data_IF_566576657601
#
_entry.id   IF_566576657601
#
_cell.length_a   1.000
_cell.length_b   1.000
_cell.length_c   1.000
_cell.angle_alpha   90.00
_cell.angle_beta   90.00
_cell.angle_gamma   90.00
#
_symmetry.space_group_name_H-M   'P 1'
#
loop_
_entity.id
_entity.type
_entity.pdbx_description
1 polymer ?
#
# COMPACT_ATOMS: atom_id res chain seq x y z
N UNK A 1 3.40 37.88 5.34
CA UNK A 1 1.88 37.11 4.53
C UNK A 1 0.25 37.91 5.03
N UNK A 2 -0.51 37.84 3.79
CA UNK A 2 -2.00 38.22 3.84
C UNK A 2 -3.20 37.31 3.18
N UNK A 3 -4.11 37.23 4.75
CA UNK A 3 -5.33 36.01 3.96
C UNK A 3 -6.49 36.23 3.93
N UNK A 4 -7.27 36.17 2.84
CA UNK A 4 -8.69 35.94 3.24
C UNK A 4 -9.38 34.71 2.99
N UNK A 5 -10.72 34.21 3.40
CA UNK A 5 -11.46 33.40 3.21
C UNK A 5 -13.48 33.58 3.51
N UNK A 6 -13.75 32.29 2.61
CA UNK A 6 -15.06 32.80 2.29
C UNK A 6 -15.62 31.30 2.91
N UNK A 7 -16.47 31.24 3.93
CA UNK A 7 -17.26 30.00 4.42
C UNK A 7 -18.00 29.76 3.27
N UNK A 8 -18.72 28.73 3.74
CA UNK A 8 -19.28 27.27 2.40
C UNK A 8 -20.49 28.25 2.56
N UNK A 9 -20.90 28.60 3.64
CA UNK A 9 -22.93 28.85 4.01
C UNK A 9 -23.13 30.56 3.46
N UNK A 10 -21.62 31.26 3.50
CA UNK A 10 -21.53 32.88 3.39
C UNK A 10 -21.42 33.41 2.08
N UNK A 11 -22.00 34.31 1.56
CA UNK A 11 -22.10 35.21 0.38
C UNK A 11 -20.66 36.27 0.67
N UNK A 12 -20.12 36.29 1.39
CA UNK A 12 -18.72 37.43 1.29
C UNK A 12 -17.49 36.32 2.06
N UNK A 13 -16.39 37.10 1.53
CA UNK A 13 -15.12 37.20 1.75
C UNK A 13 -14.89 37.46 3.71
N UNK A 14 -14.19 37.34 4.48
CA UNK A 14 -13.84 37.98 5.60
C UNK A 14 -13.09 38.88 4.89
N UNK A 15 -12.54 39.75 6.06
CA UNK A 15 -11.43 41.15 5.95
C UNK A 15 -10.26 39.91 5.73
N UNK A 16 -9.66 40.92 5.19
CA UNK A 16 -7.72 40.47 4.53
C UNK A 16 -7.13 40.28 6.69
N UNK A 17 -6.43 39.31 6.99
CA UNK A 17 -5.53 39.17 8.43
C UNK A 17 -4.16 38.82 7.76
N UNK A 18 -3.19 39.39 8.65
CA UNK A 18 -1.92 39.34 8.37
C UNK A 18 -1.31 37.81 9.20
N UNK A 19 -0.77 36.67 8.45
CA UNK A 19 -0.41 35.58 9.02
C UNK A 19 0.41 35.63 10.09
N UNK A 20 -0.18 35.14 11.51
CA UNK A 20 0.85 35.34 12.77
C UNK A 20 2.47 34.57 12.62
N UNK A 21 3.53 35.61 13.30
CA UNK A 21 4.51 34.97 12.90
C UNK A 21 5.28 34.75 11.31
N UNK A 22 4.73 35.24 10.38
CA UNK A 22 5.16 34.95 9.26
C UNK A 22 6.48 35.41 9.22
N UNK A 23 7.26 34.96 8.57
CA UNK A 23 8.86 35.27 8.16
C UNK A 23 9.25 36.39 6.92
N UNK A 24 9.90 36.65 6.66
CA UNK A 24 9.98 37.82 5.35
C UNK A 24 10.81 37.05 4.84
N UNK A 25 9.83 37.26 3.79
CA UNK A 25 9.99 36.49 2.22
C UNK A 25 10.72 37.68 1.46
N UNK A 26 11.84 36.77 0.59
CA UNK A 26 12.26 37.35 -0.45
C UNK A 26 11.44 37.74 -1.49
N UNK A 27 11.97 39.61 -1.90
CA UNK A 27 11.36 40.23 -2.82
C UNK A 27 11.09 39.30 -4.47
N UNK A 28 11.86 38.83 -4.72
CA UNK A 28 11.55 37.80 -5.91
C UNK A 28 10.45 36.39 -5.38
N UNK A 29 10.09 36.21 -4.25
CA UNK A 29 9.31 35.03 -3.63
C UNK A 29 7.53 35.74 -3.73
N UNK A 30 7.00 35.02 -4.34
CA UNK A 30 5.55 35.11 -4.48
C UNK A 30 4.67 34.07 -2.89
N UNK A 31 3.96 34.21 -2.76
CA UNK A 31 3.28 33.10 -1.90
C UNK A 31 2.96 32.26 -2.86
N UNK A 32 2.95 30.77 -2.47
CA UNK A 32 2.62 29.62 -3.09
C UNK A 32 1.94 28.96 -2.27
N UNK A 33 0.36 28.55 -2.46
CA UNK A 33 -0.23 27.55 -2.16
C UNK A 33 -0.56 26.12 -2.88
N UNK A 34 -0.77 24.96 -1.56
CA UNK A 34 -1.11 24.07 -2.78
C UNK A 34 -1.86 23.04 -1.72
N UNK A 35 -3.07 22.49 -2.16
CA UNK A 35 -4.05 21.12 -1.60
C UNK A 35 -3.14 19.88 -1.29
N UNK A 36 -2.76 19.65 -0.16
CA UNK A 36 -1.86 18.52 -0.19
C UNK A 36 -3.10 17.22 0.59
N UNK A 37 -2.59 16.13 0.31
CA UNK A 37 -3.32 14.67 0.92
C UNK A 37 -3.99 14.80 2.23
N UNK A 38 -5.18 15.05 2.47
CA UNK A 38 -5.74 15.23 3.80
C UNK A 38 -5.56 13.46 4.60
N UNK A 39 -5.22 14.09 6.09
CA UNK A 39 -5.25 13.16 6.96
C UNK A 39 -5.87 13.72 7.70
N UNK A 40 -6.68 12.67 9.05
CA UNK A 40 -7.69 13.33 9.95
C UNK A 40 -6.33 13.81 10.91
N UNK A 41 -5.37 14.00 10.96
CA UNK A 41 -4.48 14.70 11.87
C UNK A 41 -4.13 16.18 11.24
N UNK A 42 -4.05 16.42 10.38
CA UNK A 42 -3.82 17.71 8.97
C UNK A 42 -4.36 17.98 7.85
N UNK A 43 -4.32 19.62 8.29
CA UNK A 43 -4.83 20.43 7.57
C UNK A 43 -4.85 20.13 5.83
N UNK A 44 -5.71 20.62 4.98
CA UNK A 44 -5.75 20.16 3.52
C UNK A 44 -4.87 21.35 2.70
N UNK A 45 -4.59 22.59 3.46
CA UNK A 45 -3.76 23.55 2.44
C UNK A 45 -2.14 23.65 3.11
N UNK A 46 -1.08 23.51 2.35
CA UNK A 46 0.53 24.17 2.96
C UNK A 46 0.81 25.10 2.11
N UNK A 47 0.92 26.27 2.50
CA UNK A 47 1.29 27.96 2.10
C UNK A 47 2.91 28.20 2.05
N UNK A 48 3.73 28.64 1.16
CA UNK A 48 5.06 29.21 1.56
C UNK A 48 5.78 29.73 1.12
N UNK A 49 7.07 30.25 0.81
CA UNK A 49 7.85 30.97 0.04
C UNK A 49 9.22 31.08 0.27
N UNK A 50 10.16 31.77 -0.41
CA UNK A 50 11.74 31.58 -0.40
C UNK A 50 11.59 32.96 0.87
N UNK A 51 12.59 32.60 1.55
CA UNK A 51 12.78 33.69 2.98
C UNK A 51 13.92 34.14 2.31
N UNK A 52 14.59 36.14 3.16
CA UNK A 52 15.58 36.64 2.81
C UNK A 52 16.96 35.54 3.53
N UNK A 53 16.77 34.45 4.00
CA UNK A 53 18.05 33.94 4.65
C UNK A 53 18.08 32.79 3.42
N UNK A 54 17.09 32.26 2.23
CA UNK A 54 17.51 31.53 1.30
C UNK A 54 17.02 30.44 1.38
N UNK A 55 16.09 30.42 2.36
CA UNK A 55 15.11 29.57 3.12
C UNK A 55 13.42 29.27 2.06
N UNK A 56 13.07 27.69 2.03
CA UNK A 56 11.89 28.20 1.72
C UNK A 56 11.35 27.58 3.24
N UNK A 57 10.16 28.99 3.52
CA UNK A 57 9.63 28.91 4.63
C UNK A 57 7.90 28.46 4.26
N UNK A 58 7.67 27.57 4.97
CA UNK A 58 6.73 27.11 5.12
C UNK A 58 5.20 26.93 6.22
N UNK A 59 4.16 27.00 5.91
CA UNK A 59 3.18 26.66 7.24
C UNK A 59 1.92 26.19 6.23
N UNK A 60 1.83 25.14 7.36
CA UNK A 60 0.57 24.19 7.12
C UNK A 60 -1.24 24.65 7.84
N UNK A 61 -1.77 24.44 7.38
CA UNK A 61 -3.26 24.11 7.99
C UNK A 61 -3.62 23.34 8.83
N UNK A 62 -4.02 23.84 10.03
CA UNK A 62 -4.21 22.88 11.11
C UNK A 62 -5.42 22.11 11.00
N UNK A 63 -6.11 21.49 11.74
CA UNK A 63 -7.43 21.02 12.39
C UNK A 63 -8.44 22.12 12.06
N UNK A 64 -9.38 21.79 11.07
CA UNK A 64 -10.56 22.78 10.98
C UNK A 64 -11.25 22.64 11.77
N UNK A 65 -11.98 23.04 12.69
CA UNK A 65 -12.93 23.40 13.62
C UNK A 65 -14.34 22.80 13.14
N UNK A 66 -15.18 22.17 13.62
CA UNK A 66 -16.94 23.02 13.57
C UNK A 66 -17.45 23.93 13.46
N UNK A 67 -17.20 24.21 14.32
CA UNK A 67 -17.46 25.92 15.26
C UNK A 67 -17.12 26.61 14.19
N UNK A 68 -18.23 28.13 14.07
CA UNK A 68 -17.55 29.43 13.74
C UNK A 68 -16.83 29.88 14.89
N UNK A 69 -15.43 30.49 14.56
CA UNK A 69 -14.93 31.26 15.66
C UNK A 69 -13.97 32.44 15.12
N UNK A 70 -13.84 33.84 15.68
CA UNK A 70 -13.22 34.47 15.43
C UNK A 70 -12.15 34.58 14.88
N UNK A 71 -11.34 33.45 15.07
CA UNK A 71 -9.87 33.38 14.65
C UNK A 71 -9.76 32.46 13.00
N UNK A 72 -10.76 31.68 12.48
CA UNK A 72 -10.94 31.52 11.03
C UNK A 72 -11.51 30.39 11.67
N UNK A 73 -12.44 29.45 10.99
CA UNK A 73 -12.83 28.03 10.73
C UNK A 73 -11.49 26.88 10.71
N UNK A 74 -10.31 27.08 10.66
CA UNK A 74 -9.52 26.37 10.55
C UNK A 74 -7.99 27.06 10.71
N UNK A 75 -6.85 26.67 11.95
CA UNK A 75 -5.97 27.16 13.01
C UNK A 75 -4.89 27.15 11.70
N UNK A 76 -4.33 27.78 11.59
CA UNK A 76 -2.59 27.50 11.07
C UNK A 76 -1.56 27.19 12.04
N UNK A 77 -0.43 26.55 11.59
CA UNK A 77 0.52 25.74 12.51
C UNK A 77 1.87 26.89 12.26
N UNK A 78 2.77 26.72 13.46
CA UNK A 78 3.93 27.49 12.82
C UNK A 78 4.91 27.38 11.36
N UNK A 79 5.34 28.35 11.16
CA UNK A 79 6.37 28.71 10.38
C UNK A 79 7.30 27.75 10.34
N UNK A 80 7.75 27.16 9.32
CA UNK A 80 9.42 26.08 9.58
C UNK A 80 10.35 26.40 8.25
N UNK A 81 11.67 26.45 8.20
CA UNK A 81 11.86 25.96 7.09
C UNK A 81 11.81 24.86 6.46
N UNK A 82 12.53 24.39 5.73
CA UNK A 82 12.18 23.09 5.09
C UNK A 82 13.69 22.76 3.90
N UNK A 83 14.00 21.70 4.35
CA UNK A 83 15.19 21.10 3.90
C UNK A 83 16.50 21.38 4.18
N UNK A 84 17.16 22.19 2.98
CA UNK A 84 18.40 23.07 3.33
C UNK A 84 18.47 24.20 2.99
N UNK A 85 18.73 25.33 2.86
CA UNK A 85 19.35 26.51 1.92
C UNK A 85 19.23 25.96 0.65
N UNK A 86 18.75 27.14 0.09
CA UNK A 86 18.35 26.47 -1.78
C UNK A 86 19.74 26.47 -2.18
N UNK A 87 20.34 25.85 -2.64
CA UNK A 87 21.83 25.42 -3.74
C UNK A 87 22.26 25.91 -4.77
N UNK A 88 20.99 27.05 -4.85
CA UNK A 88 21.31 27.68 -6.33
C UNK A 88 20.75 28.77 -6.56
N UNK A 89 21.04 29.76 -7.40
CA UNK A 89 20.96 30.99 -7.43
C UNK A 89 19.78 31.34 -8.16
N UNK A 90 19.16 32.40 -7.51
CA UNK A 90 17.42 32.51 -7.88
C UNK A 90 17.33 34.00 -8.76
N UNK A 91 18.71 34.18 -9.03
CA UNK A 91 19.04 35.10 -10.49
C UNK A 91 17.98 36.54 -10.40
N UNK A 92 16.78 36.45 -9.99
CA UNK A 92 16.22 37.28 -9.79
C UNK A 92 14.61 37.30 -10.31
N UNK A 93 14.33 36.21 -10.95
CA UNK A 93 13.27 35.45 -11.28
C UNK A 93 12.65 35.31 -10.26
N UNK A 94 10.58 36.08 -10.27
CA UNK A 94 9.39 36.19 -9.38
C UNK A 94 9.01 34.74 -9.36
N UNK A 95 8.90 33.97 -8.85
CA UNK A 95 8.71 33.25 -7.81
C UNK A 95 8.83 31.44 -8.62
N UNK A 96 10.42 31.49 -8.25
CA UNK A 96 10.70 30.08 -8.79
C UNK A 96 10.33 28.94 -7.85
N UNK A 97 9.32 28.92 -7.22
CA UNK A 97 9.03 27.77 -6.25
C UNK A 97 7.29 27.05 -6.96
N UNK A 98 7.32 25.90 -6.81
CA UNK A 98 5.99 25.29 -7.05
C UNK A 98 5.65 24.10 -6.19
N UNK A 99 4.90 23.86 -5.30
CA UNK A 99 4.19 22.93 -4.40
C UNK A 99 3.21 21.92 -5.08
N UNK A 100 3.83 20.92 -4.52
CA UNK A 100 2.68 19.57 -5.33
C UNK A 100 2.67 18.65 -3.87
N UNK A 101 2.15 17.65 -4.40
CA UNK A 101 1.82 16.56 -3.03
C UNK A 101 2.56 15.12 -4.02
N UNK A 102 2.77 14.08 -2.90
CA UNK A 102 3.77 12.67 -3.36
C UNK A 102 2.28 11.98 -3.55
N UNK A 103 2.50 10.57 -4.19
CA UNK A 103 1.87 9.38 -3.89
C UNK A 103 1.99 8.77 -2.40
N UNK A 104 2.91 9.55 -1.40
CA UNK A 104 2.60 8.78 -0.19
C UNK A 104 2.14 9.67 1.05
N UNK A 105 1.04 10.89 0.26
CA UNK A 105 0.43 11.88 1.26
C UNK A 105 1.50 13.23 1.56
N UNK A 106 2.67 13.12 1.55
CA UNK A 106 3.91 14.22 1.58
C UNK A 106 3.92 15.12 0.10
N UNK A 107 4.97 16.24 1.03
CA UNK A 107 4.97 17.63 0.26
C UNK A 107 6.16 17.56 -1.00
N UNK A 108 6.56 18.06 -1.86
CA UNK A 108 7.36 17.92 -2.71
C UNK A 108 7.47 19.54 -3.40
N UNK A 109 8.46 19.95 -3.26
CA UNK A 109 8.59 21.52 -3.69
C UNK A 109 9.83 21.57 -4.65
N UNK A 110 9.74 22.26 -5.82
CA UNK A 110 10.13 22.58 -7.11
C UNK A 110 10.61 23.45 -7.19
N UNK A 111 11.84 23.91 -7.91
CA UNK A 111 12.48 25.14 -8.23
C UNK A 111 12.90 24.90 -9.91
N UNK A 112 13.32 26.21 -10.33
CA UNK A 112 14.06 26.02 -11.62
C UNK A 112 15.36 27.21 -11.43
N UNK A 113 16.70 26.61 -11.54
CA UNK A 113 17.49 27.75 -11.54
C UNK A 113 18.08 28.19 -13.02
N UNK A 114 18.19 29.27 -12.33
CA UNK A 114 18.12 30.42 -13.47
C UNK A 114 18.82 30.08 -14.48
N UNK A 115 20.55 30.15 -14.22
CA UNK A 115 21.61 30.44 -15.46
C UNK A 115 21.65 28.94 -16.17
N UNK A 116 21.16 27.90 -15.56
CA UNK A 116 20.85 26.77 -16.77
C UNK A 116 19.25 25.80 -17.07
N UNK A 117 18.06 26.44 -16.60
CA UNK A 117 17.26 25.96 -16.19
C UNK A 117 17.22 24.56 -16.13
N UNK A 118 17.87 24.57 -15.19
CA UNK A 118 17.46 22.94 -14.27
C UNK A 118 16.92 22.55 -13.46
N UNK A 119 16.02 21.48 -13.01
CA UNK A 119 14.98 21.72 -12.43
C UNK A 119 15.76 20.85 -10.95
N UNK A 120 15.25 21.56 -10.00
CA UNK A 120 15.69 20.82 -8.66
C UNK A 120 14.49 20.81 -7.87
N UNK A 121 13.94 20.05 -7.02
CA UNK A 121 13.55 19.44 -6.16
C UNK A 121 13.80 19.09 -4.30
N UNK A 122 12.74 19.46 -3.63
CA UNK A 122 12.94 19.24 -1.81
C UNK A 122 11.79 18.75 -2.14
N UNK A 123 11.61 17.13 -1.04
CA UNK A 123 10.49 16.63 -0.11
C UNK A 123 10.84 16.03 0.60
N UNK A 124 9.25 15.75 1.11
CA UNK A 124 9.00 15.07 2.19
C UNK A 124 8.27 13.74 2.13
N UNK A 125 9.19 12.36 2.25
CA UNK A 125 8.00 11.32 1.95
C UNK A 125 6.53 10.89 2.93
N UNK A 126 6.32 11.82 3.35
CA UNK A 126 4.94 11.94 4.40
C UNK A 126 5.09 13.35 5.13
N UNK A 127 3.96 13.49 5.34
CA UNK A 127 3.29 14.99 6.09
C UNK A 127 4.34 15.03 7.43
N UNK A 128 4.99 13.81 8.47
CA UNK A 128 5.47 13.49 9.46
C UNK A 128 6.55 13.40 9.15
N UNK A 129 7.53 13.23 8.62
CA UNK A 129 8.73 12.91 7.71
C UNK A 129 9.72 13.99 7.70
N UNK A 130 10.83 13.49 7.81
CA UNK A 130 12.08 14.09 7.47
C UNK A 130 11.90 14.58 6.18
N UNK A 131 12.49 16.34 5.64
CA UNK A 131 12.71 16.42 4.80
C UNK A 131 13.93 15.89 3.98
N UNK A 132 13.72 16.35 3.13
CA UNK A 132 15.39 15.87 2.13
C UNK A 132 15.89 16.56 1.68
N UNK A 133 17.02 16.93 1.21
CA UNK A 133 18.08 17.96 1.10
C UNK A 133 17.54 18.19 -0.68
N UNK A 134 17.70 19.39 -1.06
CA UNK A 134 17.70 19.72 -2.51
C UNK A 134 18.36 18.79 -3.60
N UNK A 135 17.76 18.21 -4.44
CA UNK A 135 18.36 17.43 -5.71
C UNK A 135 18.03 17.83 -6.97
N UNK A 136 18.94 17.66 -8.07
CA UNK A 136 19.00 17.88 -9.78
C UNK A 136 18.12 17.03 -10.15
N UNK A 137 17.09 17.23 -10.50
CA UNK A 137 16.16 16.29 -11.19
C UNK A 137 17.06 15.81 -12.22
N UNK A 138 17.34 14.79 -13.08
CA UNK A 138 17.68 14.09 -14.79
C UNK A 138 17.41 14.79 -15.28
N UNK A 139 17.68 16.28 -16.10
CA UNK A 139 17.12 16.95 -17.32
C UNK A 139 17.97 16.52 -18.55
N UNK A 140 17.50 16.91 -19.81
CA UNK A 140 18.19 17.06 -21.24
C UNK A 140 18.63 18.47 -21.16
N UNK A 141 19.35 19.16 -20.36
CA UNK A 141 19.95 20.09 -20.78
C UNK A 141 19.63 21.36 -22.05
N UNK A 142 20.02 20.49 -23.04
CA UNK A 142 20.21 21.15 -24.62
C UNK A 142 18.48 20.95 -25.25
N UNK A 143 17.82 20.52 -24.57
CA UNK A 143 16.71 20.81 -25.37
C UNK A 143 15.20 21.02 -24.33
N UNK A 144 15.22 20.49 -23.59
CA UNK A 144 14.52 20.70 -22.23
C UNK A 144 14.67 21.66 -20.96
N UNK A 145 15.86 22.67 -21.01
CA UNK A 145 16.12 23.57 -19.90
C UNK A 145 14.87 24.25 -19.67
N UNK A 146 14.34 24.46 -18.14
CA UNK A 146 13.33 25.87 -18.68
C UNK A 146 13.96 26.82 -18.50
N UNK A 147 12.79 27.73 -18.87
CA UNK A 147 13.21 29.02 -18.89
C UNK A 147 11.98 30.04 -18.37
N UNK A 148 11.40 29.36 -17.64
CA UNK A 148 10.32 30.14 -16.42
C UNK A 148 9.97 28.66 -15.33
N UNK A 149 8.57 28.91 -14.48
CA UNK A 149 8.16 28.50 -13.13
C UNK A 149 7.69 27.35 -13.99
N UNK A 150 8.20 26.10 -13.46
CA UNK A 150 7.39 24.85 -14.01
C UNK A 150 6.00 24.82 -13.55
N UNK A 151 4.95 24.48 -14.43
CA UNK A 151 3.69 23.66 -14.03
C UNK A 151 3.50 22.23 -13.62
N UNK A 152 2.96 22.26 -12.43
CA UNK A 152 3.04 20.36 -11.65
C UNK A 152 1.56 20.30 -12.50
N UNK A 153 1.83 19.13 -12.56
CA UNK A 153 0.73 18.10 -12.94
C UNK A 153 0.87 16.33 -11.51
N UNK A 154 0.07 16.01 -11.57
CA UNK A 154 0.10 14.73 -11.13
C UNK A 154 -0.55 13.62 -12.30
N UNK A 155 0.45 12.45 -12.88
CA UNK A 155 -0.62 11.30 -13.48
C UNK A 155 -1.39 10.81 -12.70
N UNK A 156 -2.13 9.62 -13.77
CA UNK A 156 -3.13 9.15 -12.65
C UNK A 156 -2.68 8.20 -11.07
N UNK A 157 -1.60 7.78 -11.40
CA UNK A 157 -1.07 7.20 -10.34
C UNK A 157 -0.10 8.03 -9.09
N UNK A 158 -0.42 9.51 -9.24
CA UNK A 158 -0.09 10.65 -8.00
C UNK A 158 1.19 10.65 -8.85
N UNK A 159 2.37 10.77 -9.60
CA UNK A 159 3.36 10.93 -9.57
C UNK A 159 3.64 12.43 -10.23
N UNK A 160 4.61 13.45 -10.03
CA UNK A 160 4.60 15.10 -10.64
C UNK A 160 4.83 14.40 -12.26
N UNK A 161 4.47 15.16 -12.56
CA UNK A 161 4.84 16.04 -13.86
C UNK A 161 5.23 17.27 -14.15
N UNK A 162 6.41 17.83 -14.80
CA UNK A 162 6.71 19.34 -14.89
C UNK A 162 7.40 19.74 -15.92
N UNK A 163 6.07 20.99 -16.35
CA UNK A 163 6.19 21.25 -17.76
C UNK A 163 6.81 22.65 -17.68
N UNK A 164 7.53 22.80 -18.65
CA UNK A 164 7.92 24.16 -18.47
C UNK A 164 8.58 24.74 -20.28
N UNK A 165 8.60 25.66 -20.19
CA UNK A 165 9.09 26.05 -21.82
C UNK A 165 10.73 25.78 -22.01
N UNK A 166 11.12 25.61 -23.46
CA UNK A 166 12.54 25.57 -23.00
C UNK A 166 12.70 27.06 -24.18
N UNK A 167 14.02 27.06 -24.40
CA UNK A 167 14.53 28.32 -25.16
C UNK A 167 14.14 28.54 -27.00
N UNK A 168 13.60 27.17 -27.27
CA UNK A 168 12.93 27.40 -28.24
C UNK A 168 10.78 27.89 -28.22
N UNK A 169 10.56 27.90 -27.27
CA UNK A 169 9.07 28.22 -26.72
C UNK A 169 9.03 27.00 -26.41
N UNK A 170 9.10 26.36 -26.60
CA UNK A 170 8.21 24.83 -26.92
C UNK A 170 7.64 24.57 -25.25
N UNK A 171 6.64 23.59 -24.75
CA UNK A 171 6.42 22.98 -23.88
C UNK A 171 6.94 21.73 -24.32
N UNK A 172 7.81 21.40 -22.61
CA UNK A 172 9.06 20.65 -22.35
C UNK A 172 8.48 19.66 -21.37
N UNK A 173 8.14 18.17 -21.31
CA UNK A 173 7.76 17.44 -19.76
C UNK A 173 9.58 17.19 -19.45
N UNK A 174 9.48 16.94 -17.79
CA UNK A 174 10.15 16.61 -17.22
C UNK A 174 9.54 15.81 -16.02
N UNK A 175 10.00 14.45 -16.47
CA UNK A 175 9.17 13.65 -14.85
C UNK A 175 9.58 12.35 -14.93
N UNK A 176 9.11 11.55 -13.61
CA UNK A 176 10.02 11.11 -12.54
C UNK A 176 10.45 9.75 -13.51
N UNK A 177 11.73 9.82 -13.62
CA UNK A 177 12.52 8.42 -14.03
C UNK A 177 12.12 6.92 -13.63
N UNK A 178 11.66 5.95 -13.94
CA UNK A 178 10.78 4.75 -13.93
C UNK A 178 11.40 3.73 -15.06
N UNK A 179 11.76 2.53 -14.47
CA UNK A 179 11.48 1.49 -15.41
C UNK A 179 11.75 0.25 -14.94
N UNK A 180 10.85 -0.72 -15.57
CA UNK A 180 10.50 -2.19 -15.31
C UNK A 180 11.15 -2.95 -16.50
N UNK A 181 11.76 -4.33 -15.81
CA UNK A 181 11.82 -5.43 -16.67
C UNK A 181 11.74 -6.56 -16.37
N UNK A 182 11.49 -7.60 -16.91
CA UNK A 182 11.01 -9.21 -16.89
C UNK A 182 11.83 -10.03 -17.50
N UNK A 183 12.38 -11.24 -16.83
CA UNK A 183 13.03 -12.20 -17.61
C UNK A 183 12.91 -13.19 -16.54
N UNK A 184 12.44 -14.64 -17.42
CA UNK A 184 12.17 -14.36 -19.07
C UNK A 184 10.56 -13.73 -19.57
N UNK A 185 10.17 -13.44 -20.36
CA UNK A 185 9.09 -12.60 -21.30
C UNK A 185 7.96 -14.16 -21.57
N UNK A 186 8.82 -15.50 -21.36
CA UNK A 186 7.99 -16.97 -21.50
C UNK A 186 8.03 -17.25 -20.30
N UNK A 187 7.56 -18.08 -19.80
CA UNK A 187 7.98 -18.88 -18.47
C UNK A 187 6.98 -20.06 -18.59
N UNK A 188 7.36 -21.29 -18.25
CA UNK A 188 6.82 -22.64 -18.24
C UNK A 188 6.39 -22.46 -16.21
N UNK A 189 5.63 -23.41 -17.18
CA UNK A 189 4.64 -23.75 -15.76
C UNK A 189 5.62 -24.43 -14.23
N UNK A 190 5.32 -23.80 -13.22
CA UNK A 190 6.52 -23.98 -11.91
C UNK A 190 7.83 -23.07 -11.73
N UNK A 191 8.00 -22.70 -12.90
CA UNK A 191 9.51 -21.67 -12.79
C UNK A 191 9.02 -20.32 -12.36
N UNK A 192 10.29 -19.56 -12.00
CA UNK A 192 10.24 -18.38 -11.89
C UNK A 192 10.17 -17.17 -12.68
N UNK A 193 10.03 -16.07 -12.51
CA UNK A 193 9.50 -15.19 -13.32
C UNK A 193 10.33 -14.31 -12.39
N UNK A 194 11.39 -13.41 -12.49
CA UNK A 194 12.34 -12.08 -12.49
C UNK A 194 11.45 -11.07 -13.31
N UNK A 195 10.95 -10.20 -12.03
CA UNK A 195 10.86 -8.80 -12.23
C UNK A 195 12.08 -7.89 -11.80
N UNK A 196 12.46 -6.84 -12.37
CA UNK A 196 13.41 -5.69 -11.97
C UNK A 196 13.01 -4.69 -12.03
N UNK A 197 13.19 -3.86 -11.08
CA UNK A 197 12.49 -2.19 -11.84
C UNK A 197 13.42 -0.80 -11.54
N UNK A 198 13.43 -0.03 -11.22
CA UNK A 198 13.97 1.10 -11.08
C UNK A 198 13.45 2.67 -11.27
N UNK A 199 13.21 2.67 -10.15
CA UNK A 199 12.15 4.06 -9.70
C UNK A 199 13.08 5.35 -8.98
N UNK A 200 12.85 6.60 -9.48
CA UNK A 200 13.41 7.93 -8.37
C UNK A 200 12.70 7.67 -6.54
N UNK A 201 13.86 7.91 -6.12
CA UNK A 201 13.70 7.75 -5.02
C UNK A 201 12.97 8.54 -4.16
N UNK A 202 12.10 9.83 -4.77
CA UNK A 202 11.28 10.11 -3.75
C UNK A 202 9.76 10.00 -4.74
N UNK A 203 9.52 9.19 -5.51
CA UNK A 203 8.69 8.59 -5.93
C UNK A 203 8.01 7.43 -5.02
N UNK A 204 9.51 5.96 -4.67
CA UNK A 204 9.31 5.25 -4.06
C UNK A 204 8.87 5.03 -2.91
N UNK A 205 7.75 3.89 -2.39
CA UNK A 205 7.14 3.45 -1.10
C UNK A 205 7.91 2.47 -0.52
N UNK A 206 7.33 2.38 0.68
CA UNK A 206 7.76 0.96 1.21
C UNK A 206 6.56 -0.38 1.12
N UNK A 207 5.85 0.50 0.46
CA UNK A 207 4.57 0.25 0.27
C UNK A 207 3.89 -0.35 -1.37
N UNK A 208 4.95 0.27 -2.20
CA UNK A 208 5.20 -0.59 -3.60
C UNK A 208 5.35 -1.79 -3.65
N UNK A 209 4.62 -2.62 -4.74
CA UNK A 209 3.79 -3.85 -5.02
C UNK A 209 3.77 -4.23 -6.26
N UNK A 210 4.45 -5.56 -6.84
CA UNK A 210 4.27 -6.06 -8.58
C UNK A 210 3.19 -6.90 -7.95
N UNK A 211 2.18 -7.36 -9.20
CA UNK A 211 1.42 -8.27 -9.16
C UNK A 211 1.50 -8.77 -10.65
N UNK A 212 0.75 -9.91 -10.57
CA UNK A 212 0.73 -10.31 -12.02
C UNK A 212 -0.86 -10.77 -12.06
N UNK A 213 -0.94 -10.36 -13.68
CA UNK A 213 -2.74 -10.21 -14.28
C UNK A 213 -3.24 -10.87 -14.85
N UNK A 214 -4.22 -11.50 -15.28
CA UNK A 214 -4.71 -11.51 -16.25
C UNK A 214 -4.87 -10.07 -17.70
N UNK A 215 -4.20 -10.86 -18.66
CA UNK A 215 -3.84 -9.53 -19.65
C UNK A 215 -5.06 -9.02 -19.79
N UNK A 216 -5.20 -7.25 -19.61
CA UNK A 216 -6.42 -6.34 -19.51
C UNK A 216 -7.39 -6.16 -18.70
N UNK A 217 -7.15 -7.36 -17.04
CA UNK A 217 -7.66 -6.91 -16.23
C UNK A 217 -7.98 -5.70 -15.36
N UNK A 218 -8.69 -5.85 -14.56
CA UNK A 218 -8.48 -4.37 -13.13
C UNK A 218 -7.07 -4.88 -12.81
N UNK A 219 -6.19 -3.83 -11.82
CA UNK A 219 -5.30 -3.60 -10.74
C UNK A 219 -5.76 -4.04 -9.68
N UNK A 220 -6.86 -4.76 -9.12
CA UNK A 220 -7.35 -5.87 -7.82
C UNK A 220 -8.09 -6.88 -8.59
N UNK A 221 -7.75 -7.50 -9.68
CA UNK A 221 -7.49 -8.57 -10.48
C UNK A 221 -6.32 -9.49 -10.35
N UNK A 222 -5.54 -9.28 -9.66
CA UNK A 222 -4.02 -9.90 -9.69
C UNK A 222 -4.20 -11.61 -8.87
N UNK A 223 -3.19 -12.36 -9.31
CA UNK A 223 -3.29 -13.29 -9.31
C UNK A 223 -1.99 -13.73 -8.30
N UNK A 224 -1.04 -13.20 -8.56
CA UNK A 224 -0.07 -13.24 -7.25
C UNK A 224 0.66 -11.81 -7.11
N UNK A 225 1.17 -11.73 -5.94
CA UNK A 225 1.79 -10.85 -5.46
C UNK A 225 2.93 -10.81 -4.85
N UNK A 226 3.68 -9.18 -4.99
CA UNK A 226 4.67 -9.29 -3.92
C UNK A 226 5.51 -7.98 -3.51
N UNK A 227 5.45 -6.91 -2.17
CA UNK A 227 6.05 -6.26 -2.33
C UNK A 227 7.45 -6.12 -2.37
N UNK A 228 7.81 -4.74 -3.01
CA UNK A 228 9.02 -4.57 -3.80
C UNK A 228 10.49 -4.64 -2.82
N UNK A 229 10.41 -5.14 -1.76
CA UNK A 229 11.27 -5.95 -0.58
C UNK A 229 11.18 -7.17 -0.75
N UNK A 230 10.77 -8.21 -1.23
CA UNK A 230 10.52 -9.89 -2.16
C UNK A 230 9.31 -10.27 -1.31
N UNK A 231 9.18 -9.90 0.09
CA UNK A 231 8.09 -10.13 1.06
C UNK A 231 6.36 -10.12 0.04
N UNK A 232 5.42 -11.04 1.20
CA UNK A 232 4.33 -10.88 0.94
C UNK A 232 3.84 -9.44 2.01
N UNK A 233 4.85 -9.04 3.03
CA UNK A 233 4.47 -8.10 3.70
C UNK A 233 5.21 -6.77 3.28
N UNK A 234 4.79 -5.57 3.43
CA UNK A 234 5.84 -4.60 2.92
C UNK A 234 7.23 -4.41 3.91
N UNK A 235 7.82 -4.22 3.54
CA UNK A 235 9.23 -3.99 4.21
C UNK A 235 9.15 -2.58 5.15
N UNK A 236 10.19 -2.25 6.03
CA UNK A 236 10.35 -0.89 6.83
C UNK A 236 10.77 0.09 6.11
N UNK A 237 11.61 -0.56 5.13
CA UNK A 237 12.73 0.98 3.98
C UNK A 237 11.44 0.89 2.38
N UNK A 238 11.81 1.69 2.09
CA UNK A 238 11.39 1.76 0.17
C UNK A 238 12.51 1.42 -0.54
N UNK A 239 12.31 0.30 -1.39
CA UNK A 239 13.39 -0.32 -2.39
C UNK A 239 12.67 0.51 -3.76
N UNK A 240 14.04 1.79 -4.69
CA UNK A 240 13.82 2.23 -5.61
C UNK A 240 14.41 2.00 -6.97
N UNK A 241 15.50 0.57 -6.48
CA UNK A 241 15.92 -0.31 -7.20
C UNK A 241 15.90 -1.88 -6.75
N UNK A 242 15.59 -2.66 -7.68
CA UNK A 242 15.33 -4.37 -6.99
C UNK A 242 15.08 -5.30 -7.82
N UNK A 243 15.03 -6.14 -7.26
CA UNK A 243 14.07 -7.70 -8.33
C UNK A 243 13.64 -8.35 -7.36
N UNK A 244 12.54 -9.06 -8.27
CA UNK A 244 11.82 -9.64 -7.12
C UNK A 244 11.36 -11.09 -8.20
N UNK A 245 11.49 -12.00 -7.61
CA UNK A 245 11.37 -13.80 -7.88
C UNK A 245 9.79 -14.14 -7.76
N UNK A 246 8.82 -14.56 -8.39
CA UNK A 246 7.79 -14.96 -8.32
C UNK A 246 7.58 -16.02 -9.03
N UNK A 247 7.01 -17.78 -8.32
CA UNK A 247 6.57 -18.69 -8.90
C UNK A 247 5.97 -18.37 -9.33
N UNK A 248 4.52 -19.02 -10.74
CA UNK A 248 3.31 -18.42 -10.78
C UNK A 248 3.03 -20.18 -11.48
N UNK A 249 1.62 -20.92 -10.75
CA UNK A 249 0.76 -21.76 -11.68
C UNK A 249 -0.16 -21.35 -12.27
N UNK A 250 0.20 -20.84 -13.18
CA UNK A 250 -0.87 -19.73 -13.95
C UNK A 250 -0.99 -20.77 -15.64
N UNK A 251 -2.23 -21.15 -15.84
CA UNK A 251 -2.72 -21.64 -17.25
C UNK A 251 -1.92 -21.27 -18.33
N UNK A 252 -2.15 -21.92 -19.31
CA UNK A 252 -1.37 -21.30 -20.58
C UNK A 252 -2.06 -19.66 -21.52
N UNK A 253 -1.25 -18.85 -21.68
CA UNK A 253 -1.72 -17.84 -21.51
C UNK A 253 -0.81 -16.39 -21.72
N UNK A 254 -1.35 -15.17 -22.15
CA UNK A 254 -0.60 -13.85 -21.90
C UNK A 254 -1.48 -13.50 -21.01
N UNK A 255 0.39 -12.75 -19.93
CA UNK A 255 -0.90 -12.13 -18.46
C UNK A 255 -0.12 -11.13 -18.40
N UNK A 256 -0.03 -9.69 -17.45
CA UNK A 256 0.69 -8.42 -17.47
C UNK A 256 1.19 -8.77 -15.99
N UNK A 257 2.61 -8.44 -15.68
CA UNK A 257 3.10 -7.90 -14.95
C UNK A 257 3.05 -6.48 -14.45
N UNK A 258 2.44 -6.10 -13.40
CA UNK A 258 2.14 -4.31 -12.92
C UNK A 258 2.81 -3.90 -11.87
N UNK A 259 3.63 -2.70 -11.63
CA UNK A 259 4.13 -2.03 -10.55
C UNK A 259 3.04 -1.45 -10.21
N UNK A 260 2.94 -0.96 -9.06
CA UNK A 260 1.78 -0.72 -8.04
C UNK A 260 1.86 -0.01 -6.80
N UNK A 261 1.82 1.51 -6.53
CA UNK A 261 1.97 1.97 -5.95
C UNK A 261 1.28 2.54 -4.36
N UNK A 262 1.85 2.36 -3.11
CA UNK A 262 1.71 2.68 -1.86
C UNK A 262 0.38 2.03 -1.53
N UNK A 263 0.81 0.88 -1.85
CA UNK A 263 -0.71 -0.41 -1.49
C UNK A 263 -1.47 0.03 -2.30
N UNK A 264 -1.81 1.36 -3.55
CA UNK A 264 -2.79 1.19 -4.05
C UNK A 264 -3.47 0.59 -5.19
N UNK A 265 -4.24 0.24 -5.93
CA UNK A 265 -4.52 -0.06 -7.41
C UNK A 265 -4.23 0.61 -8.26
N UNK A 266 -3.13 1.11 -8.37
CA UNK A 266 -2.76 2.25 -9.23
C UNK A 266 -1.30 1.44 -9.59
N UNK A 267 -1.30 1.28 -11.28
CA UNK A 267 -0.54 0.72 -12.00
C UNK A 267 0.55 1.86 -12.80
N UNK A 268 1.83 2.16 -12.53
CA UNK A 268 2.68 3.02 -13.58
C UNK A 268 3.33 2.07 -14.50
N UNK A 269 3.64 0.99 -14.13
CA UNK A 269 4.22 0.40 -15.04
C UNK A 269 3.95 -1.14 -15.73
N UNK A 270 3.68 -1.75 -16.99
CA UNK A 270 3.26 -2.97 -17.16
C UNK A 270 3.83 -3.23 -18.39
N UNK A 271 4.01 -4.87 -17.84
CA UNK A 271 4.95 -5.40 -19.01
C UNK A 271 3.98 -6.95 -19.48
N UNK A 272 3.90 -7.45 -20.62
CA UNK A 272 3.09 -8.40 -20.81
C UNK A 272 4.06 -9.85 -20.81
N UNK A 273 3.62 -11.03 -19.91
CA UNK A 273 4.18 -11.94 -19.94
C UNK A 273 3.51 -13.54 -19.97
N UNK A 274 4.26 -14.51 -21.18
CA UNK A 274 3.44 -15.25 -21.43
C UNK A 274 3.26 -16.79 -20.88
N UNK A 275 3.03 -17.30 -20.39
CA UNK A 275 3.27 -18.69 -19.29
C UNK A 275 2.77 -19.65 -19.99
N UNK A 276 3.70 -20.66 -20.04
CA UNK A 276 3.20 -22.22 -21.15
C UNK A 276 2.98 -23.51 -19.74
N UNK A 277 3.34 -24.57 -20.56
CA UNK A 277 3.09 -25.86 -20.14
C UNK A 277 2.31 -26.35 -18.94
N UNK A 278 1.03 -25.72 -19.09
CA UNK A 278 0.41 -26.00 -17.50
C UNK A 278 0.04 -27.38 -17.47
N UNK A 279 -0.18 -27.66 -16.18
CA UNK A 279 -0.28 -28.87 -15.42
C UNK A 279 -1.27 -29.40 -16.34
N UNK A 280 -1.52 -30.85 -16.25
CA UNK A 280 -2.30 -31.73 -16.93
C UNK A 280 -3.34 -32.26 -15.58
N UNK A 281 -2.36 -32.33 -14.89
CA UNK A 281 -3.45 -32.93 -13.13
C UNK A 281 -4.71 -32.56 -13.19
N UNK A 282 -5.41 -32.94 -12.44
CA UNK A 282 -6.91 -33.05 -12.11
C UNK A 282 -6.90 -31.71 -11.22
N UNK A 283 -8.00 -30.74 -10.90
CA UNK A 283 -8.10 -29.26 -10.45
C UNK A 283 -7.88 -29.67 -8.67
N UNK A 284 -8.58 -30.72 -8.49
CA UNK A 284 -8.15 -31.07 -7.06
C UNK A 284 -6.73 -31.64 -6.66
N UNK A 285 -6.08 -32.20 -7.59
CA UNK A 285 -4.44 -32.00 -7.32
C UNK A 285 -3.60 -30.55 -7.03
N UNK A 286 -3.92 -30.00 -8.55
CA UNK A 286 -3.37 -28.62 -8.67
C UNK A 286 -3.65 -27.55 -7.45
N UNK A 287 -4.83 -28.09 -6.37
CA UNK A 287 -5.41 -27.26 -5.52
C UNK A 287 -4.95 -27.55 -4.10
N UNK A 288 -4.76 -28.81 -4.20
CA UNK A 288 -3.78 -29.63 -2.67
C UNK A 288 -2.39 -29.28 -2.93
N UNK A 289 -2.13 -29.25 -4.18
CA UNK A 289 -0.32 -28.89 -4.42
C UNK A 289 -0.19 -27.45 -3.78
N UNK A 290 -1.14 -26.64 -4.57
CA UNK A 290 -0.99 -25.18 -4.57
C UNK A 290 -1.09 -24.42 -2.61
N UNK A 291 -2.01 -25.20 -1.83
CA UNK A 291 -2.33 -25.06 -0.64
C UNK A 291 -0.55 -25.59 0.11
N UNK A 292 -0.38 -26.99 -0.32
CA UNK A 292 0.46 -27.53 0.43
C UNK A 292 1.95 -26.33 0.32
N UNK A 293 2.06 -25.78 -1.30
CA UNK A 293 3.66 -25.26 -1.44
C UNK A 293 3.29 -24.30 -0.38
N UNK A 294 1.94 -23.46 -0.40
CA UNK A 294 1.39 -21.73 -0.07
C UNK A 294 1.66 -22.27 1.78
N UNK A 295 1.46 -23.33 2.18
CA UNK A 295 1.98 -23.75 3.83
C UNK A 295 3.74 -23.84 4.28
N UNK A 296 3.98 -24.12 3.13
CA UNK A 296 5.65 -24.65 3.08
C UNK A 296 5.34 -26.62 3.48
N UNK A 297 5.02 -27.02 2.88
CA UNK A 297 4.67 -28.53 3.11
C UNK A 297 5.40 -29.33 1.88
N UNK A 298 6.08 -29.82 1.71
CA UNK A 298 6.40 -30.68 0.77
C UNK A 298 5.01 -31.32 0.08
N UNK A 299 5.35 -31.19 -1.50
CA UNK A 299 4.38 -32.04 -2.21
C UNK A 299 4.74 -33.40 -2.58
N UNK A 300 5.43 -34.08 -2.12
CA UNK A 300 5.74 -35.44 -2.73
C UNK A 300 4.94 -36.67 -2.38
N UNK A 301 4.55 -37.45 -3.25
CA UNK A 301 3.44 -38.46 -2.87
C UNK A 301 2.17 -38.11 -2.51
N UNK A 302 1.50 -36.94 -2.32
CA UNK A 302 0.19 -36.39 -1.73
C UNK A 302 -0.56 -36.69 -2.84
N UNK A 303 -0.47 -37.47 -3.66
CA UNK A 303 -1.40 -38.18 -4.41
C UNK A 303 -2.31 -39.61 -3.65
N UNK A 304 -1.46 -39.90 -2.88
CA UNK A 304 -2.11 -41.34 -1.88
C UNK A 304 -2.67 -40.73 -0.72
N UNK A 305 -2.78 -39.31 -0.42
CA UNK A 305 -3.38 -39.01 0.65
C UNK A 305 -4.74 -38.29 -0.04
N UNK A 306 -4.70 -37.83 -1.20
CA UNK A 306 -6.06 -37.20 -1.60
C UNK A 306 -7.30 -37.91 -1.33
N UNK A 307 -8.28 -37.34 -0.37
CA UNK A 307 -9.72 -38.56 -0.95
C UNK A 307 -10.08 -38.00 -1.73
N UNK A 308 -10.72 -38.79 -3.12
CA UNK A 308 -11.42 -38.35 -4.37
C UNK A 308 -12.79 -38.47 -4.14
N UNK A 309 -13.26 -38.93 -2.91
CA UNK A 309 -14.98 -38.32 -2.27
C UNK A 309 -14.87 -36.97 -1.65
N UNK A 310 -14.02 -36.51 -1.56
CA UNK A 310 -14.03 -34.56 -1.08
C UNK A 310 -14.36 -33.67 -2.23
N UNK A 311 -15.36 -32.53 -2.10
CA UNK A 311 -15.79 -31.96 -3.25
C UNK A 311 -15.10 -30.53 -2.80
N UNK A 312 -13.97 -30.90 -2.06
CA UNK A 312 -13.25 -29.52 -1.54
C UNK A 312 -12.99 -28.38 -2.79
N UNK A 313 -12.67 -28.60 -3.93
CA UNK A 313 -12.34 -27.36 -5.05
C UNK A 313 -13.98 -26.61 -4.88
N UNK A 314 -14.91 -27.62 -4.72
CA UNK A 314 -16.52 -26.38 -4.93
C UNK A 314 -16.77 -26.24 -3.97
N UNK A 315 -16.35 -26.31 -2.53
CA UNK A 315 -16.95 -25.98 -1.36
C UNK A 315 -15.79 -24.82 -1.08
N UNK A 316 -14.74 -24.40 -1.97
CA UNK A 316 -13.96 -23.12 -1.93
C UNK A 316 -14.68 -22.57 -2.94
N UNK A 317 -14.81 -22.90 -4.45
CA UNK A 317 -15.91 -22.35 -5.30
C UNK A 317 -16.89 -21.03 -4.59
N UNK A 318 -17.92 -22.43 -3.78
CA UNK A 318 -18.86 -21.65 -3.18
C UNK A 318 -18.76 -20.51 -1.70
N UNK A 319 -17.20 -20.75 -1.27
CA UNK A 319 -17.04 -20.07 -0.12
C UNK A 319 -16.50 -18.78 -0.84
N UNK A 320 -15.80 -18.74 -2.28
CA UNK A 320 -15.44 -17.25 -2.78
C UNK A 320 -16.70 -17.10 -3.21
N UNK A 321 -17.62 -17.71 -3.90
CA UNK A 321 -18.87 -17.02 -4.53
C UNK A 321 -19.74 -16.31 -2.72
N UNK A 322 -20.13 -16.68 -1.58
CA UNK A 322 -20.25 -16.53 -0.74
C UNK A 322 -19.53 -14.88 -0.54
N UNK A 323 -18.97 -15.08 0.01
CA UNK A 323 -17.59 -13.77 0.13
C UNK A 323 -18.02 -12.46 -1.20
N UNK A 324 -17.94 -13.14 -2.58
CA UNK A 324 -18.53 -12.08 -3.40
C UNK A 324 -20.04 -11.50 -3.49
N UNK A 325 -20.33 -12.05 -3.09
CA UNK A 325 -21.89 -12.15 -2.52
C UNK A 325 -22.44 -10.79 -0.99
N UNK A 326 -21.17 -10.67 -0.75
CA UNK A 326 -21.26 -9.99 1.14
C UNK A 326 -21.68 -10.99 1.95
N UNK A 327 -22.33 -12.47 1.52
CA UNK A 327 -22.64 -13.52 2.57
C UNK A 327 -21.02 -13.78 4.06
N UNK A 328 -20.97 -13.07 4.52
CA UNK A 328 -19.48 -13.08 5.11
C UNK A 328 -19.52 -14.41 5.62
N UNK A 329 -20.40 -14.86 6.93
CA UNK A 329 -20.67 -15.78 7.74
C UNK A 329 -20.70 -17.35 6.71
N UNK A 330 -21.64 -16.93 5.56
CA UNK A 330 -21.59 -18.55 5.24
C UNK A 330 -20.12 -18.77 4.37
N UNK A 331 -19.72 -17.88 3.86
CA UNK A 331 -18.68 -17.49 3.22
C UNK A 331 -17.00 -18.31 3.87
N UNK A 332 -16.96 -17.78 5.35
CA UNK A 332 -16.56 -18.10 6.73
C UNK A 332 -17.07 -19.71 6.83
N UNK A 333 -17.77 -20.17 6.52
CA UNK A 333 -18.19 -21.45 6.83
C UNK A 333 -17.85 -22.19 6.45
N UNK A 334 -17.90 -22.18 4.81
CA UNK A 334 -17.69 -22.89 3.91
C UNK A 334 -16.49 -22.77 3.50
N UNK A 335 -14.91 -22.14 4.33
CA UNK A 335 -13.92 -21.88 4.67
C UNK A 335 -13.31 -22.77 5.31
N UNK A 336 -13.95 -22.49 6.35
CA UNK A 336 -13.47 -24.07 7.21
C UNK A 336 -13.85 -25.21 7.04
N UNK A 337 -14.74 -25.65 6.49
CA UNK A 337 -15.28 -27.13 5.93
C UNK A 337 -14.43 -27.38 5.38
N UNK A 338 -13.96 -26.26 3.99
CA UNK A 338 -12.96 -26.94 2.74
C UNK A 338 -11.33 -26.82 3.55
N UNK A 339 -11.10 -26.30 4.40
CA UNK A 339 -9.56 -26.13 5.70
C UNK A 339 -10.00 -27.76 5.99
N UNK A 340 -11.14 -27.90 6.75
CA UNK A 340 -11.18 -29.40 7.17
C UNK A 340 -10.86 -30.82 6.32
N UNK A 341 -11.08 -30.27 5.13
CA UNK A 341 -10.71 -31.68 3.83
C UNK A 341 -9.45 -31.28 3.87
N UNK A 342 -8.80 -30.30 4.04
CA UNK A 342 -7.08 -30.26 3.84
C UNK A 342 -6.92 -31.20 5.02
N UNK A 343 -6.97 -30.70 6.08
CA UNK A 343 -6.59 -31.04 7.27
C UNK A 343 -6.61 -32.59 6.95
N UNK A 344 -7.76 -33.41 7.19
CA UNK A 344 -8.08 -34.99 6.89
C UNK A 344 -7.01 -35.43 5.76
N UNK A 345 -6.96 -34.24 4.57
CA UNK A 345 -5.60 -35.05 3.28
C UNK A 345 -4.11 -34.67 4.35
N UNK A 346 -3.82 -33.81 5.51
CA UNK A 346 -2.43 -34.02 5.81
C UNK A 346 -2.31 -34.93 6.93
N UNK A 347 -3.35 -35.36 7.57
CA UNK A 347 -3.53 -36.19 8.66
C UNK A 347 -2.83 -38.05 7.72
N UNK A 348 -3.41 -37.93 6.60
CA UNK A 348 -3.56 -39.22 5.83
C UNK A 348 -2.20 -39.34 5.40
N UNK A 349 -1.54 -37.87 4.91
CA UNK A 349 -0.41 -37.94 4.73
C UNK A 349 0.84 -38.17 5.94
N UNK A 350 0.57 -38.06 7.17
CA UNK A 350 1.29 -37.92 8.35
C UNK A 350 2.09 -36.81 8.53
N UNK A 351 1.36 -36.04 7.94
CA UNK A 351 1.90 -34.48 8.33
C UNK A 351 1.22 -33.45 9.20
N UNK A 352 1.39 -34.24 10.61
CA UNK A 352 0.69 -34.18 11.86
C UNK A 352 1.10 -32.90 12.36
N UNK A 353 2.26 -31.93 12.76
CA UNK A 353 2.35 -31.09 13.29
C UNK A 353 1.35 -29.98 13.12
N UNK A 354 1.58 -29.22 11.38
CA UNK A 354 0.89 -28.41 10.99
C UNK A 354 -0.82 -28.81 11.13
N UNK A 355 -1.36 -30.13 10.75
CA UNK A 355 -2.40 -30.91 10.76
C UNK A 355 -3.24 -29.99 12.42
N UNK A 356 -2.64 -30.17 13.36
CA UNK A 356 -3.04 -30.22 14.74
C UNK A 356 -3.15 -28.26 15.05
N UNK A 357 -2.39 -27.64 14.44
CA UNK A 357 -2.96 -26.15 14.38
C UNK A 357 -3.93 -25.42 13.34
N UNK A 358 -3.56 -26.03 12.33
CA UNK A 358 -4.97 -26.32 11.26
C UNK A 358 -6.51 -26.54 11.71
N UNK A 359 -6.25 -27.51 12.70
CA UNK A 359 -7.89 -28.36 12.86
C UNK A 359 -8.16 -27.64 14.31
N UNK A 360 -7.12 -26.93 15.19
CA UNK A 360 -7.08 -26.38 16.57
C UNK A 360 -7.61 -24.59 15.87
N UNK A 361 -7.32 -24.19 14.45
CA UNK A 361 -7.61 -23.17 14.10
C UNK A 361 -9.31 -23.21 13.47
N UNK A 362 -9.98 -24.12 12.82
CA UNK A 362 -10.49 -24.68 12.63
C UNK A 362 -11.93 -24.46 13.46
N UNK A 363 -11.81 -25.36 14.43
CA UNK A 363 -12.09 -25.63 15.84
C UNK A 363 -13.35 -24.53 15.92
N UNK A 364 -11.83 -23.41 16.27
CA UNK A 364 -12.52 -21.79 17.10
C UNK A 364 -12.76 -21.37 15.85
N UNK A 365 -12.91 -21.35 14.47
CA UNK A 365 -13.26 -20.44 13.68
C UNK A 365 -15.04 -20.83 13.40
N UNK A 366 -15.14 -22.20 13.44
CA UNK A 366 -16.45 -22.60 13.55
C UNK A 366 -17.38 -22.83 15.11
N UNK A 367 -16.73 -22.19 15.57
CA UNK A 367 -17.32 -22.19 17.11
C UNK A 367 -17.77 -20.82 16.88
N UNK A 368 -16.81 -20.01 16.53
CA UNK A 368 -17.43 -18.02 16.76
C UNK A 368 -18.02 -17.90 15.71
N UNK A 369 -18.69 -18.66 14.24
CA UNK A 369 -19.53 -18.20 13.40
C UNK A 369 -21.18 -19.07 14.49
N UNK A 370 -21.17 -19.90 15.02
CA UNK A 370 -22.56 -20.27 15.41
C UNK A 370 -23.18 -19.53 17.12
N UNK A 371 -21.83 -18.32 17.27
CA UNK A 371 -22.36 -17.66 18.54
C UNK A 371 -22.26 -17.32 19.83
N UNK A 372 -21.09 -18.07 19.91
CA UNK A 372 -20.56 -18.17 21.46
C UNK A 372 -19.18 -17.41 21.31
N UNK A 373 -19.55 -16.03 21.25
CA UNK A 373 -18.54 -14.92 20.80
C UNK A 373 -17.87 -13.62 21.87
N UNK A 374 -18.37 -14.56 23.26
CA UNK A 374 -17.77 -13.44 24.22
C UNK A 374 -16.84 -12.92 24.36
N UNK A 375 -15.43 -14.07 23.60
CA UNK A 375 -13.84 -13.14 23.92
C UNK A 375 -13.93 -12.72 22.51
N UNK A 376 -14.85 -12.34 21.61
CA UNK A 376 -14.26 -11.68 20.29
C UNK A 376 -14.47 -9.67 20.23
N UNK A 377 -14.96 -9.73 20.97
CA UNK A 377 -15.26 -7.93 21.07
C UNK A 377 -14.08 -7.37 21.56
N UNK A 378 -13.43 -7.69 22.82
CA UNK A 378 -12.15 -7.00 22.85
C UNK A 378 -10.96 -7.11 22.72
N UNK A 379 -10.69 -7.90 21.45
CA UNK A 379 -9.53 -7.90 20.84
C UNK A 379 -9.69 -7.38 19.29
N UNK A 380 -10.19 -6.40 19.11
CA UNK A 380 -10.50 -5.65 18.07
C UNK A 380 -9.58 -4.29 17.75
N UNK A 381 -9.58 -3.75 18.52
CA UNK A 381 -8.70 -2.48 18.89
C UNK A 381 -7.08 -2.54 18.56
N UNK A 382 -6.15 -4.11 19.43
CA UNK A 382 -5.56 -4.43 19.44
C UNK A 382 -5.00 -5.34 18.65
N UNK A 383 -5.38 -5.73 17.48
CA UNK A 383 -5.48 -6.70 16.47
C UNK A 383 -5.66 -5.94 15.42
N UNK A 384 -6.36 -4.49 15.08
CA UNK A 384 -6.31 -3.96 13.86
C UNK A 384 -4.91 -3.07 13.83
N UNK A 385 -4.17 -3.05 15.05
CA UNK A 385 -2.84 -2.85 14.97
C UNK A 385 -1.52 -3.59 14.22
N UNK A 386 -2.27 -4.65 14.58
CA UNK A 386 -0.68 -5.79 13.25
C UNK A 386 -1.39 -5.21 12.04
N UNK A 387 -2.38 -5.14 11.51
CA UNK A 387 -3.05 -5.28 9.84
C UNK A 387 -3.04 -3.71 9.82
N UNK A 388 -3.22 -2.70 10.76
CA UNK A 388 -2.32 -1.57 10.61
C UNK A 388 -1.47 -1.26 10.77
N UNK A 389 -0.48 -1.58 11.54
CA UNK A 389 0.72 -1.60 11.22
C UNK A 389 1.54 -2.30 9.79
N UNK A 390 1.05 -3.31 9.30
CA UNK A 390 1.34 -3.66 8.10
C UNK A 390 2.58 -4.81 8.53
N UNK A 391 1.89 -5.82 9.41
CA UNK A 391 2.58 -6.96 10.13
C UNK A 391 2.47 -8.50 8.75
N UNK A 392 1.07 -8.29 8.90
CA UNK A 392 0.91 -9.36 7.59
C UNK A 392 -0.30 -9.05 6.70
N UNK A 393 -0.43 -9.17 5.47
CA UNK A 393 -1.18 -8.83 4.15
C UNK A 393 -2.01 -9.95 4.00
N UNK A 394 -2.48 -10.74 4.94
CA UNK A 394 -3.62 -11.23 4.82
C UNK A 394 -4.49 -11.64 3.55
N UNK A 395 -5.13 -9.60 3.45
CA UNK A 395 -5.79 -9.61 1.90
C UNK A 395 -5.75 -9.80 0.84
N UNK A 396 -4.03 -9.76 0.78
CA UNK A 396 -3.49 -9.74 -0.27
C UNK A 396 -3.83 -11.24 -1.14
N UNK A 397 -3.71 -12.06 -0.04
CA UNK A 397 -3.96 -13.66 -0.85
C UNK A 397 -5.55 -14.22 -1.23
N UNK A 398 -6.27 -13.81 -0.24
CA UNK A 398 -7.24 -13.73 -0.20
C UNK A 398 -7.96 -13.43 -1.56
N UNK A 399 -7.75 -12.65 -1.61
CA UNK A 399 -7.56 -11.49 -3.68
C UNK A 399 -7.44 -12.76 -4.21
N UNK A 400 -6.19 -12.86 -4.18
CA UNK A 400 -5.40 -13.65 -5.38
C UNK A 400 -5.79 -14.85 -5.40
N UNK A 401 -6.24 -15.96 -4.33
CA UNK A 401 -6.92 -16.90 -4.45
C UNK A 401 -8.31 -17.05 -5.63
N UNK A 402 -9.38 -15.66 -4.74
CA UNK A 402 -10.39 -15.84 -5.60
C UNK A 402 -10.66 -15.04 -6.85
N UNK A 403 -9.73 -14.72 -7.16
CA UNK A 403 -8.95 -14.20 -8.96
C UNK A 403 -8.45 -15.22 -9.80
N UNK A 404 -7.93 -16.10 -9.17
CA UNK A 404 -7.17 -17.58 -9.61
C UNK A 404 -8.24 -18.49 -9.80
N UNK A 405 -9.25 -18.75 -8.81
CA UNK A 405 -10.25 -19.37 -9.12
C UNK A 405 -11.27 -19.06 -10.02
N UNK A 406 -11.27 -17.91 -10.48
CA UNK A 406 -12.03 -17.74 -12.06
C UNK A 406 -11.43 -17.56 -12.87
N UNK A 407 -9.77 -17.89 -12.86
CA UNK A 407 -9.31 -18.32 -13.88
C UNK A 407 -9.23 -19.57 -14.24
N UNK A 408 -10.08 -20.34 -13.44
CA UNK A 408 -9.34 -21.61 -13.31
C UNK A 408 -8.19 -22.21 -12.93
N UNK A 409 -7.20 -21.11 -12.39
CA UNK A 409 -5.52 -21.24 -12.07
C UNK A 409 -5.75 -22.05 -10.49
N UNK A 410 -6.05 -22.88 -10.49
CA UNK A 410 -6.48 -23.79 -9.20
C UNK A 410 -5.12 -24.36 -8.33
N UNK A 411 -4.38 -24.39 -8.70
CA UNK A 411 -2.70 -24.52 -8.02
C UNK A 411 -1.71 -23.21 -7.97
N UNK A 412 -2.43 -21.72 -8.31
CA UNK A 412 -2.10 -20.63 -8.12
C UNK A 412 -3.12 -20.02 -6.91
N UNK A 413 -4.17 -20.38 -6.65
CA UNK A 413 -5.53 -20.03 -5.92
C UNK A 413 -5.08 -21.08 -4.94
N UNK A 414 -4.66 -22.14 -5.13
CA UNK A 414 -4.65 -22.94 -3.40
C UNK A 414 -2.83 -22.41 -3.14
N UNK A 415 -1.98 -21.98 -3.97
CA UNK A 415 -0.51 -21.27 -3.46
C UNK A 415 -0.82 -20.01 -2.22
N UNK A 416 -1.96 -19.18 -2.68
CA UNK A 416 -2.47 -18.02 -2.22
C UNK A 416 -3.23 -18.14 -0.80
N UNK A 417 -4.11 -19.63 -0.63
CA UNK A 417 -4.83 -19.88 0.48
C UNK A 417 -3.57 -20.12 1.57
N UNK A 418 -2.97 -21.41 1.17
CA UNK A 418 -2.06 -21.68 2.04
C UNK A 418 -1.06 -20.59 2.15
N UNK A 419 -0.69 -19.56 1.53
CA UNK A 419 0.43 -18.59 2.28
C UNK A 419 -0.45 -18.20 3.03
N UNK A 420 -2.24 -17.69 3.28
CA UNK A 420 -2.70 -16.89 3.79
C UNK A 420 -3.20 -17.95 5.58
N UNK A 421 -3.35 -19.18 5.02
CA UNK A 421 -3.29 -20.39 6.21
C UNK A 421 -2.09 -20.05 6.48
N UNK A 422 -0.80 -20.11 6.40
CA UNK A 422 0.70 -19.82 7.40
C UNK A 422 0.53 -18.87 7.89
N UNK A 423 -0.26 -17.50 7.44
CA UNK A 423 0.28 -16.30 8.19
C UNK A 423 -0.92 -16.10 8.94
N UNK A 424 -1.73 -16.92 9.07
CA UNK A 424 -2.54 -17.31 10.46
C UNK A 424 -2.35 -17.71 11.83
N UNK A 425 -1.10 -18.93 11.20
CA UNK A 425 -0.91 -19.67 11.83
C UNK A 425 0.46 -18.96 12.39
N UNK A 426 1.03 -18.28 11.77
CA UNK A 426 2.45 -17.66 12.53
C UNK A 426 2.19 -16.56 13.43
N UNK A 427 1.11 -15.95 13.62
CA UNK A 427 0.23 -15.03 13.94
C UNK A 427 -0.25 -15.32 15.06
N UNK A 428 -0.92 -16.36 15.63
CA UNK A 428 -1.40 -17.81 16.36
C UNK A 428 0.62 -17.77 17.15
N UNK A 429 0.94 -18.22 16.43
CA UNK A 429 2.46 -18.25 17.30
C UNK A 429 2.90 -17.38 18.16
N UNK A 430 2.79 -16.63 17.50
CA UNK A 430 3.31 -15.04 17.85
C UNK A 430 2.24 -14.57 19.08
N UNK A 431 1.61 -14.68 19.63
CA UNK A 431 0.49 -14.26 20.53
C UNK A 431 0.91 -15.26 21.69
N UNK A 432 0.99 -16.46 21.24
CA UNK A 432 1.30 -17.40 22.37
C UNK A 432 2.41 -17.87 23.25
N UNK A 433 3.45 -16.99 22.17
CA UNK A 433 4.48 -16.94 23.16
C UNK A 433 4.85 -15.43 23.74
N UNK A 434 4.11 -14.70 23.45
CA UNK A 434 5.10 -13.14 23.88
C UNK A 434 3.77 -12.52 24.90
N UNK A 435 2.74 -13.37 25.39
CA UNK A 435 1.93 -13.37 26.72
C UNK A 435 0.77 -11.84 26.05
N UNK A 436 1.87 -10.54 25.93
CA UNK A 436 1.20 -9.54 25.65
C UNK A 436 2.26 -9.10 24.84
N UNK A 437 1.98 -8.20 23.44
CA UNK A 437 2.93 -7.14 22.80
C UNK A 437 3.01 -6.18 23.17
N UNK A 438 4.83 -5.94 23.84
CA UNK A 438 5.33 -4.83 24.33
C UNK A 438 4.48 -3.75 24.00
N UNK A 439 3.87 -2.62 24.79
CA UNK A 439 3.25 -0.88 24.79
C UNK A 439 4.31 -0.60 24.48
N UNK A 440 4.23 -0.44 23.08
CA UNK A 440 5.41 1.11 22.73
C UNK A 440 4.46 1.97 23.69
N UNK A 441 5.21 2.81 24.91
CA UNK A 441 4.34 3.98 25.47
C UNK A 441 4.38 5.13 24.51
N UNK A 442 2.79 5.30 24.32
CA UNK A 442 2.50 6.42 23.70
C UNK A 442 2.89 7.71 24.97
N UNK A 443 4.01 8.35 25.10
CA UNK A 443 4.00 9.58 25.69
C UNK A 443 2.56 10.37 25.50
N UNK A 444 1.63 10.32 25.48
CA UNK A 444 0.42 11.61 25.53
C UNK A 444 -0.14 11.08 26.79
N UNK A 445 -0.28 11.82 28.01
CA UNK A 445 -1.23 11.88 29.24
C UNK A 445 -2.79 11.96 28.60
N UNK A 446 -2.81 10.82 29.23
CA UNK A 446 -4.36 10.37 28.66
C UNK A 446 -4.58 9.45 29.80
N UNK A 447 -4.98 8.96 30.51
CA UNK A 447 -5.72 8.06 32.27
C UNK A 447 -6.71 7.27 31.19
N UNK A 448 -6.44 5.54 31.44
CA UNK A 448 -7.39 5.34 31.44
C UNK A 448 -7.48 4.10 32.59
N UNK A 449 -8.08 3.71 33.22
CA UNK A 449 -8.11 2.55 34.65
C UNK A 449 -8.42 1.43 34.18
N UNK A 450 -8.01 -0.25 34.69
CA UNK A 450 -7.98 -1.28 35.33
C UNK A 450 -8.57 -2.07 34.28
N UNK A 451 -8.28 -3.51 33.98
CA UNK A 451 -9.20 -4.25 34.85
C UNK A 451 -7.69 -5.53 34.08
N UNK A 452 -7.19 -6.34 36.08
CA UNK A 452 -6.75 -7.72 36.23
C UNK A 452 -6.98 -9.00 35.36
N UNK A 453 -6.10 -9.50 35.25
CA UNK A 453 -6.30 -11.29 35.14
C UNK A 453 -6.92 -12.27 34.21
N UNK A 454 -7.13 -12.72 33.35
CA UNK A 454 -7.64 -14.02 33.17
C UNK A 454 -6.57 -14.70 31.82
N UNK A 455 -7.04 -16.30 32.12
CA UNK A 455 -6.26 -17.27 31.46
C UNK A 455 -6.34 -17.00 29.83
N UNK A 456 -4.78 -18.03 29.47
CA UNK A 456 -4.73 -17.91 28.27
C UNK A 456 -4.46 -18.75 27.29
N UNK A 457 -5.99 -18.87 26.95
CA UNK A 457 -6.22 -19.61 26.45
C UNK A 457 -7.26 -19.31 24.85
N UNK A 458 -7.78 -17.93 24.37
CA UNK A 458 -8.91 -17.93 23.35
C UNK A 458 -8.02 -16.43 22.56
N UNK A 459 -7.03 -16.34 22.21
CA UNK A 459 -7.07 -15.58 21.26
C UNK A 459 -6.87 -15.46 19.60
N UNK A 460 -7.29 -16.60 19.34
CA UNK A 460 -7.02 -16.91 18.07
C UNK A 460 -8.23 -16.91 16.86
N UNK A 461 -9.17 -16.11 16.94
CA UNK A 461 -10.18 -16.01 15.73
C UNK A 461 -10.98 -14.17 14.94
N UNK A 462 -10.19 -13.36 15.97
CA UNK A 462 -10.75 -12.08 15.69
C UNK A 462 -9.76 -11.60 14.30
N UNK A 463 -8.69 -11.94 13.93
CA UNK A 463 -8.29 -11.78 12.55
C UNK A 463 -9.15 -11.96 11.48
N UNK A 464 -10.17 -12.75 11.19
CA UNK A 464 -10.53 -13.44 9.92
C UNK A 464 -11.84 -12.66 9.61
N UNK A 465 -12.44 -12.47 10.68
CA UNK A 465 -14.25 -11.65 11.05
C UNK A 465 -14.13 -10.00 10.46
N UNK A 466 -13.14 -9.06 10.66
CA UNK A 466 -12.92 -7.70 10.39
C UNK A 466 -12.53 -7.92 9.37
N UNK A 467 -11.24 -8.69 8.90
CA UNK A 467 -10.76 -8.56 7.36
C UNK A 467 -11.76 -8.83 6.32
N UNK A 468 -12.52 -10.00 6.60
CA UNK A 468 -13.83 -10.43 5.17
C UNK A 468 -14.94 -9.46 5.65
N UNK A 469 -15.21 -8.91 6.80
CA UNK A 469 -16.19 -7.86 6.73
C UNK A 469 -16.10 -6.43 6.06
N UNK A 470 -14.41 -6.29 6.06
CA UNK A 470 -14.20 -5.29 5.48
C UNK A 470 -13.86 -5.32 4.11
N UNK A 471 -13.20 -6.54 3.28
CA UNK A 471 -13.36 -7.01 2.10
C UNK A 471 -14.82 -6.81 1.40
N UNK A 472 -16.01 -7.38 1.82
CA UNK A 472 -16.69 -7.59 1.14
C UNK A 472 -18.41 -6.64 1.60
N UNK A 473 -17.62 -5.84 2.63
CA UNK A 473 -18.25 -4.25 2.41
C UNK A 473 -18.10 -2.58 1.89
N UNK A 474 -17.05 -3.19 1.31
CA UNK A 474 -16.31 -2.16 0.13
C UNK A 474 -16.00 -3.00 -1.32
#
# INVERSE_FOLDING_TARGET
MYRTWQHTSGNSFKAWKAMASSPTFSVVSRPVAQVMGYNIRNGKIMIGGIGVDNFVHRCAQATCDTVDNPWSYCTWGNWHQTGRKIPFDQGGVQNNLVMSRNVHFGVEIFAVQETSGQLWQTWQPGRDKSWNVWRKIPQNLTGAAFINNPVLRLNEAGWWIAYGLNYKNQVVPVEASHSMDISPNKVAWSKNLVVSWSISSNQASNMDWIGVYPKGGNNDQYLDYRFVQGGLNPGKNPVNMGKVSMSSYLPNGTYQVRYLVNSQYKSIMTMDVTFYNESRESKKMQLYRGIYTGLGVPTDNIAACINETLETVKTFEECFHAFKMGKVFQGLQLLGIALEDVAKTLTKCNILSITQKLLGYISDLLKCILGNCLSFVFDFIKELRILFLNRYEIYGDIRGAMNSFQQKAYQQGGLCIGRFVKGCLLVQDSLMVNGSLEYVKLNGTGRMNGVTDTQAGSKEVVCLFVCLFYLFTM
#
